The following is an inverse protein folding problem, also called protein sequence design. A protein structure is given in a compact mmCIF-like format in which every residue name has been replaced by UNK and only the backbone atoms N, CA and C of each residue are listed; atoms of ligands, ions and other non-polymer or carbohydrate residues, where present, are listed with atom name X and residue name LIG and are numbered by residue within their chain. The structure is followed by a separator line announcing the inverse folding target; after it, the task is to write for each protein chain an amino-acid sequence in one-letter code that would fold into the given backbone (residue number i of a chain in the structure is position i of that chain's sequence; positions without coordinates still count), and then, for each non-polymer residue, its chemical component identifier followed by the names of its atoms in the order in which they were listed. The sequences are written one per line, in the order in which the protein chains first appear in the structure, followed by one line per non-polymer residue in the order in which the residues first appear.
data_IF_625424579402
#
_entry.id   IF_625424579402
#
_cell.length_a   1.000
_cell.length_b   1.000
_cell.length_c   1.000
_cell.angle_alpha   90.00
_cell.angle_beta   90.00
_cell.angle_gamma   90.00
#
_symmetry.space_group_name_H-M   'P 1'
#
loop_
_entity.id
_entity.type
_entity.pdbx_description
1 polymer ?
#
# COMPACT_ATOMS: atom_id res chain seq x y z
N UNK A 1 -30.07 19.82 -18.62
CA UNK A 1 -29.49 19.35 -17.46
C UNK A 1 -29.60 19.98 -15.96
N UNK A 2 -30.59 19.41 -15.23
CA UNK A 2 -30.80 20.06 -14.21
C UNK A 2 -30.03 21.16 -12.99
N UNK A 3 -30.29 21.93 -12.25
CA UNK A 3 -29.32 22.69 -11.33
C UNK A 3 -28.98 21.85 -10.11
N UNK A 4 -29.43 20.57 -9.84
CA UNK A 4 -29.51 19.56 -8.92
C UNK A 4 -28.45 18.55 -9.38
N UNK A 5 -27.87 18.32 -10.75
CA UNK A 5 -27.13 17.80 -11.20
C UNK A 5 -25.86 18.37 -11.13
N UNK A 6 -26.03 19.79 -11.46
CA UNK A 6 -24.73 20.65 -11.40
C UNK A 6 -23.70 20.83 -9.63
N UNK A 7 -24.78 21.19 -8.93
CA UNK A 7 -24.39 21.26 -7.13
C UNK A 7 -23.80 19.83 -6.97
N UNK A 8 -24.16 18.56 -7.35
CA UNK A 8 -23.98 17.75 -6.40
C UNK A 8 -22.48 17.32 -7.63
N UNK A 9 -22.57 17.67 -8.77
CA UNK A 9 -20.98 17.43 -9.86
C UNK A 9 -20.04 18.69 -8.95
N UNK A 10 -20.61 19.56 -8.52
CA UNK A 10 -19.47 20.85 -8.23
C UNK A 10 -19.11 20.19 -6.47
N UNK A 11 -19.80 19.81 -5.65
CA UNK A 11 -19.41 18.71 -4.20
C UNK A 11 -18.97 17.87 -4.45
N UNK A 12 -19.25 16.84 -5.42
CA UNK A 12 -18.24 15.72 -5.96
C UNK A 12 -16.62 15.86 -6.45
N UNK A 13 -16.92 16.59 -7.64
CA UNK A 13 -15.16 17.24 -7.43
C UNK A 13 -14.70 17.78 -6.36
N UNK A 14 -14.85 18.85 -5.46
CA UNK A 14 -14.64 19.20 -4.90
C UNK A 14 -13.97 18.54 -3.66
N UNK A 15 -15.05 17.62 -3.38
CA UNK A 15 -14.72 16.16 -2.43
C UNK A 15 -13.55 14.64 -3.06
N UNK A 16 -13.58 15.17 -4.45
CA UNK A 16 -12.79 13.56 -5.06
C UNK A 16 -11.18 13.63 -4.13
N UNK A 17 -10.66 14.82 -4.73
CA UNK A 17 -9.04 15.81 -4.50
C UNK A 17 -8.91 15.40 -2.53
N UNK A 18 -9.77 15.54 -1.90
CA UNK A 18 -9.49 15.31 -0.69
C UNK A 18 -9.58 13.89 -0.45
N UNK A 19 -10.68 13.28 -0.66
CA UNK A 19 -10.93 11.63 -0.69
C UNK A 19 -9.92 10.88 -1.51
N UNK A 20 -9.02 10.89 -2.47
CA UNK A 20 -7.96 10.58 -3.25
C UNK A 20 -6.92 11.05 -2.24
N UNK A 21 -6.90 12.04 -1.48
CA UNK A 21 -5.87 12.71 -0.61
C UNK A 21 -5.50 11.47 0.84
N UNK A 22 -7.02 11.25 1.61
CA UNK A 22 -7.52 10.97 2.47
C UNK A 22 -7.24 9.06 2.22
N UNK A 23 -7.81 8.99 1.15
CA UNK A 23 -7.47 7.42 0.42
C UNK A 23 -6.01 7.31 0.52
N UNK A 24 -5.54 7.78 0.12
CA UNK A 24 -3.77 7.27 -0.44
C UNK A 24 -3.59 7.36 1.27
N UNK A 25 -3.42 8.62 2.20
CA UNK A 25 -2.69 8.52 3.62
C UNK A 25 -3.26 7.01 4.32
N UNK A 26 -3.96 6.85 4.20
CA UNK A 26 -4.60 5.63 4.87
C UNK A 26 -4.38 4.32 4.41
N UNK A 27 -4.50 4.34 2.58
CA UNK A 27 -3.92 3.02 1.89
C UNK A 27 -2.15 2.48 2.23
N UNK A 28 -1.23 3.54 2.52
CA UNK A 28 0.02 3.59 2.59
C UNK A 28 -0.20 2.89 4.79
N UNK A 29 -1.23 3.13 5.58
CA UNK A 29 -0.92 3.14 6.72
C UNK A 29 -0.48 1.68 6.94
N UNK A 30 -0.74 0.67 6.14
CA UNK A 30 -0.64 -1.15 6.71
C UNK A 30 -2.25 -1.75 6.61
N UNK A 31 -2.88 -0.51 7.13
CA UNK A 31 -4.47 -0.81 7.22
C UNK A 31 -5.33 -1.48 5.93
N UNK A 32 -6.25 -2.50 5.73
CA UNK A 32 -6.52 -3.07 4.54
C UNK A 32 -7.66 -2.56 4.06
N UNK A 33 -7.56 -1.01 3.28
CA UNK A 33 -8.02 0.22 3.08
C UNK A 33 -7.87 -0.69 1.19
N UNK A 34 -9.30 0.09 0.85
CA UNK A 34 -9.53 -0.21 -0.59
C UNK A 34 -8.91 1.27 -1.70
N UNK A 35 -7.57 1.74 -1.31
CA UNK A 35 -7.07 3.01 -1.33
C UNK A 35 -6.81 2.84 -3.38
N UNK A 36 -6.46 2.00 -3.90
CA UNK A 36 -5.99 1.08 -4.93
C UNK A 36 -7.46 1.41 -5.83
N UNK A 37 -8.66 1.04 -5.07
CA UNK A 37 -9.54 1.09 -5.77
C UNK A 37 -10.17 2.65 -6.17
N UNK A 38 -10.36 3.18 -5.08
CA UNK A 38 -10.32 4.87 -5.24
C UNK A 38 -9.57 5.70 -5.64
N UNK A 39 -8.43 5.14 -5.96
CA UNK A 39 -7.07 5.94 -7.10
C UNK A 39 -8.13 5.81 -8.11
N UNK A 40 -7.76 4.41 -8.79
CA UNK A 40 -8.68 4.00 -9.88
C UNK A 40 -10.23 4.60 -10.08
N UNK A 41 -10.90 4.76 -9.43
CA UNK A 41 -11.96 5.29 -9.57
C UNK A 41 -11.73 6.89 -9.78
N UNK A 42 -11.19 7.69 -8.62
CA UNK A 42 -10.86 8.94 -9.46
C UNK A 42 -10.09 9.52 -10.93
N UNK A 43 -9.51 8.10 -11.25
CA UNK A 43 -8.78 7.92 -13.02
C UNK A 43 -10.02 7.92 -14.13
N UNK A 44 -10.85 7.66 -13.67
CA UNK A 44 -12.07 6.94 -14.40
C UNK A 44 -13.07 8.65 -14.38
N UNK A 45 -12.72 9.12 -13.23
CA UNK A 45 -13.73 10.38 -12.97
C UNK A 45 -12.54 11.27 -13.97
N UNK A 46 -11.12 11.08 -13.75
CA UNK A 46 -10.40 11.96 -14.35
C UNK A 46 -10.86 11.94 -16.25
N UNK A 47 -11.10 10.65 -16.63
CA UNK A 47 -11.68 9.99 -18.18
C UNK A 47 -12.48 10.98 -18.77
N UNK A 48 -13.52 11.09 -17.91
CA UNK A 48 -14.78 11.90 -18.27
C UNK A 48 -14.55 13.06 -18.33
N UNK A 49 -13.83 13.98 -17.36
CA UNK A 49 -13.23 15.17 -17.45
C UNK A 49 -13.77 15.75 -16.45
N UNK A 50 -14.41 15.30 -15.54
CA UNK A 50 -14.66 15.73 -14.00
C UNK A 50 -13.52 16.07 -12.80
N UNK A 51 -12.51 15.61 -13.31
CA UNK A 51 -11.39 16.08 -12.15
C UNK A 51 -9.99 16.18 -13.23
N UNK A 52 -9.25 17.09 -12.72
CA UNK A 52 -7.68 17.04 -13.05
C UNK A 52 -7.01 15.73 -12.91
N UNK A 53 -6.28 14.87 -13.81
CA UNK A 53 -5.43 13.81 -13.82
C UNK A 53 -4.46 14.01 -12.86
N UNK A 54 -3.89 15.29 -13.05
CA UNK A 54 -2.29 15.81 -12.76
C UNK A 54 -2.42 15.75 -11.10
N UNK A 55 -3.33 16.47 -10.45
CA UNK A 55 -4.17 16.99 -9.62
C UNK A 55 -4.49 15.77 -8.69
N UNK A 56 -4.86 14.67 -9.36
CA UNK A 56 -5.27 13.23 -8.65
C UNK A 56 -4.32 12.58 -8.77
N UNK A 57 -2.94 12.38 -9.10
CA UNK A 57 -2.13 12.03 -9.20
C UNK A 57 -1.01 12.70 -8.24
N UNK A 58 -1.23 13.73 -8.41
CA UNK A 58 -0.73 15.16 -7.49
C UNK A 58 -0.71 14.62 -5.61
N UNK A 59 -1.93 14.41 -5.46
CA UNK A 59 -2.18 14.61 -4.14
C UNK A 59 -2.58 13.36 -3.48
N UNK A 60 -2.66 12.24 -4.67
CA UNK A 60 -2.56 10.89 -4.40
C UNK A 60 -1.15 10.02 -3.61
N UNK A 61 -0.01 11.24 -4.32
CA UNK A 61 1.06 10.94 -3.94
C UNK A 61 1.51 11.39 -2.63
N UNK A 62 1.66 12.85 -2.97
CA UNK A 62 1.26 13.47 -1.16
C UNK A 62 0.79 12.30 -0.27
N UNK A 63 -0.33 12.52 -0.37
CA UNK A 63 -0.77 11.47 0.76
C UNK A 63 -0.02 10.04 1.04
N UNK A 64 0.52 9.42 0.40
CA UNK A 64 1.12 8.08 0.38
C UNK A 64 2.86 8.98 0.84
N UNK A 65 3.27 9.65 0.30
CA UNK A 65 4.56 10.55 1.06
C UNK A 65 4.61 10.58 2.45
N UNK A 66 3.31 11.34 2.80
CA UNK A 66 3.13 11.64 4.26
C UNK A 66 3.37 10.43 5.14
N UNK A 67 2.59 9.75 5.03
CA UNK A 67 2.49 8.28 5.44
C UNK A 67 3.88 7.61 5.51
N UNK A 68 4.90 7.39 4.49
CA UNK A 68 6.03 6.58 3.91
C UNK A 68 6.97 7.13 5.01
N UNK A 69 6.90 8.67 4.79
CA UNK A 69 7.75 9.63 5.64
C UNK A 69 7.23 9.38 7.39
N UNK A 70 6.58 9.24 7.83
CA UNK A 70 6.13 8.60 9.33
C UNK A 70 6.38 7.36 9.45
N UNK A 71 6.51 6.02 8.51
CA UNK A 71 7.31 4.96 8.56
C UNK A 71 8.64 5.41 8.87
N UNK A 72 9.35 5.89 7.58
CA UNK A 72 10.86 6.08 7.82
C UNK A 72 11.47 6.43 9.07
N UNK A 73 10.62 7.81 9.64
CA UNK A 73 11.40 7.98 10.99
C UNK A 73 10.72 7.49 12.11
N UNK A 74 9.68 6.57 12.44
CA UNK A 74 9.20 5.56 13.46
C UNK A 74 10.58 4.86 13.17
N UNK A 75 11.15 3.93 12.26
CA UNK A 75 12.19 3.15 12.14
C UNK A 75 13.24 3.71 13.11
N UNK A 76 13.67 5.24 13.18
CA UNK A 76 14.42 5.12 14.39
C UNK A 76 14.15 4.93 15.56
N UNK A 77 12.96 4.60 16.17
CA UNK A 77 12.06 4.43 17.62
C UNK A 77 12.39 2.66 17.70
N UNK A 78 12.54 2.16 16.50
CA UNK A 78 13.18 0.60 16.54
C UNK A 78 12.40 -0.09 15.41
N UNK A 79 12.85 0.26 14.01
CA UNK A 79 12.46 -0.86 13.37
C UNK A 79 12.83 -2.27 13.40
N UNK A 80 14.04 -2.71 13.96
CA UNK A 80 14.37 -4.04 14.48
C UNK A 80 13.55 -4.18 15.12
N UNK A 81 12.99 -3.31 16.23
CA UNK A 81 11.25 -4.34 17.09
C UNK A 81 10.23 -4.67 16.11
N UNK A 82 10.06 -3.87 15.05
CA UNK A 82 8.72 -3.84 13.95
C UNK A 82 9.11 -5.06 13.47
N UNK A 83 10.32 -5.75 13.00
CA UNK A 83 10.76 -6.67 12.45
C UNK A 83 10.41 -7.69 13.41
N UNK A 84 11.42 -7.26 14.44
CA UNK A 84 10.73 -9.03 15.42
C UNK A 84 9.48 -9.18 15.22
N UNK A 85 8.56 -8.14 15.65
CA UNK A 85 7.36 -8.13 16.02
C UNK A 85 6.66 -9.02 14.58
N UNK A 86 6.62 -8.33 13.43
CA UNK A 86 6.63 -9.12 12.03
C UNK A 86 7.00 -10.47 11.86
N UNK A 87 8.13 -11.20 12.47
CA UNK A 87 8.85 -12.46 12.17
C UNK A 87 8.00 -13.19 13.68
N UNK A 88 7.45 -12.78 14.13
CA UNK A 88 6.32 -13.29 15.62
C UNK A 88 5.77 -13.66 14.95
N UNK A 89 4.67 -12.56 14.18
CA UNK A 89 3.45 -12.77 13.96
C UNK A 89 3.35 -13.57 12.57
N UNK A 90 4.51 -13.70 11.88
CA UNK A 90 4.21 -14.94 10.46
C UNK A 90 4.87 -15.83 10.99
N UNK A 91 5.32 -16.21 12.34
CA UNK A 91 5.97 -17.75 12.72
C UNK A 91 6.72 -18.33 11.99
N UNK A 92 7.98 -17.56 11.84
CA UNK A 92 9.22 -17.80 10.61
C UNK A 92 10.14 -18.13 11.67
N UNK A 93 10.81 -18.90 10.78
CA UNK A 93 12.00 -19.78 11.37
C UNK A 93 12.99 -18.53 12.90
N UNK A 94 13.78 -18.82 13.32
CA UNK A 94 14.75 -18.49 14.58
C UNK A 94 15.48 -17.25 13.48
N UNK A 95 15.63 -17.48 12.43
CA UNK A 95 16.69 -16.50 11.55
C UNK A 95 16.03 -15.49 10.63
N UNK A 96 14.76 -15.56 10.65
CA UNK A 96 13.99 -14.41 10.13
C UNK A 96 14.45 -12.76 10.06
N UNK A 97 14.84 -12.82 11.23
CA UNK A 97 15.32 -11.16 11.68
C UNK A 97 17.03 -10.95 11.26
N UNK A 98 17.82 -11.77 11.13
CA UNK A 98 19.23 -12.02 10.26
C UNK A 98 18.50 -12.27 8.77
N UNK A 99 18.12 -12.86 8.37
CA UNK A 99 17.53 -13.10 6.85
C UNK A 99 17.26 -11.96 5.99
N UNK A 100 16.27 -11.36 6.94
CA UNK A 100 15.71 -10.16 6.47
C UNK A 100 16.70 -8.94 6.55
N UNK A 101 16.89 -8.46 7.08
CA UNK A 101 18.47 -7.84 7.83
C UNK A 101 19.24 -7.84 6.67
N UNK A 102 19.83 -8.82 6.51
CA UNK A 102 20.82 -9.15 5.60
C UNK A 102 20.10 -9.07 3.90
N UNK A 103 19.62 -9.34 3.86
CA UNK A 103 18.49 -9.39 2.57
C UNK A 103 18.66 -7.41 2.15
N UNK A 104 17.66 -6.93 3.17
CA UNK A 104 17.62 -5.35 3.18
C UNK A 104 19.56 -4.72 3.12
N UNK A 105 20.56 -4.82 4.20
CA UNK A 105 21.72 -4.58 3.45
C UNK A 105 22.41 -4.40 2.19
N UNK A 106 21.66 -5.91 1.67
CA UNK A 106 22.55 -6.06 0.19
C UNK A 106 21.20 -5.82 -0.74
N UNK A 107 20.18 -5.43 -0.63
CA UNK A 107 19.34 -4.84 -1.30
C UNK A 107 18.69 -3.44 -1.06
N UNK A 108 18.93 -2.68 -0.11
CA UNK A 108 18.19 -1.83 0.90
C UNK A 108 17.63 -0.69 0.14
N UNK A 109 18.43 0.05 -1.25
CA UNK A 109 18.09 0.70 -1.98
C UNK A 109 16.88 0.26 -2.95
N UNK A 110 16.84 -0.75 -3.71
CA UNK A 110 16.28 -1.43 -4.63
C UNK A 110 15.05 -2.00 -3.90
N UNK A 111 14.69 -2.26 -2.56
CA UNK A 111 14.10 -2.73 -1.93
C UNK A 111 12.90 -1.44 -1.08
N UNK A 112 13.64 0.12 -1.61
CA UNK A 112 12.59 1.03 -0.98
C UNK A 112 11.88 1.12 -2.26
N UNK A 113 12.20 0.76 -3.45
CA UNK A 113 11.91 0.98 -4.88
C UNK A 113 10.62 0.04 -5.21
N UNK A 114 10.87 -1.24 -5.15
CA UNK A 114 10.22 -2.33 -5.42
C UNK A 114 9.36 -2.90 -4.69
N UNK A 115 9.70 -2.75 -3.26
CA UNK A 115 8.99 -3.14 -2.22
C UNK A 115 7.46 -2.42 -1.94
N UNK A 116 7.72 -0.99 -2.83
CA UNK A 116 6.34 -0.38 -2.47
C UNK A 116 5.16 -1.15 -3.47
N UNK A 117 5.36 -2.18 -4.26
CA UNK A 117 4.23 -2.66 -5.12
C UNK A 117 4.12 -3.80 -4.37
N UNK A 118 4.47 -4.20 -3.30
CA UNK A 118 4.44 -5.64 -2.05
C UNK A 118 3.89 -5.28 -1.00
N UNK A 119 2.89 -5.43 -0.51
CA UNK A 119 2.18 -4.79 0.06
C UNK A 119 2.78 -5.34 2.01
N UNK A 120 3.80 -6.63 1.55
CA UNK A 120 4.08 -7.08 3.28
C UNK A 120 5.33 -6.46 3.13
N UNK A 121 5.86 -6.44 2.15
CA UNK A 121 7.79 -5.70 1.83
C UNK A 121 7.50 -4.26 2.47
N UNK A 122 6.43 -3.06 1.84
CA UNK A 122 6.12 -1.69 1.96
C UNK A 122 5.89 -1.16 3.45
N UNK A 123 5.54 -1.91 4.42
CA UNK A 123 5.53 -2.14 6.03
C UNK A 123 6.63 -2.24 6.53
N UNK A 124 7.87 -2.88 6.15
CA UNK A 124 8.87 -3.12 6.39
C UNK A 124 9.96 -1.91 5.93
N UNK A 125 9.82 -2.04 4.78
CA UNK A 125 10.49 -0.91 4.04
C UNK A 125 11.07 0.19 4.52
N UNK A 126 10.74 0.85 4.80
CA UNK A 126 10.44 2.53 4.92
C UNK A 126 11.24 2.52 6.66
N UNK A 127 10.27 1.62 7.67
CA UNK A 127 11.53 1.50 9.10
C UNK A 127 13.05 0.99 8.86
N UNK A 128 12.86 -0.14 8.12
CA UNK A 128 14.19 -0.41 8.09
C UNK A 128 15.14 0.14 7.30
N UNK A 129 14.72 1.03 6.09
CA UNK A 129 15.47 1.84 5.56
C UNK A 129 16.50 2.58 6.45
N UNK A 130 15.54 3.02 7.44
CA UNK A 130 16.06 4.30 8.58
C UNK A 130 17.20 3.65 9.25
N UNK A 131 16.61 2.07 10.58
CA UNK A 131 17.31 1.44 10.92
C UNK A 131 18.82 1.03 10.45
N UNK A 132 18.70 0.83 8.95
CA UNK A 132 19.94 0.49 8.06
C UNK A 132 20.77 1.55 7.75
N UNK A 133 20.36 2.87 8.61
CA UNK A 133 21.08 4.01 8.37
C UNK A 133 21.38 4.87 6.83
N UNK A 134 20.04 4.59 6.15
CA UNK A 134 19.71 4.96 4.65
C UNK A 134 19.52 6.88 4.92
N UNK A 135 19.96 7.03 4.51
CA UNK A 135 20.06 8.89 4.66
C UNK A 135 18.52 9.03 3.77
N UNK A 136 18.24 10.50 5.03
CA UNK A 136 16.46 10.82 4.67
C UNK A 136 16.72 10.97 3.39
N UNK A 137 17.48 12.09 2.13
CA UNK A 137 17.60 12.38 0.88
C UNK A 137 17.94 11.10 -0.10
N UNK A 138 18.71 9.88 0.23
CA UNK A 138 18.33 9.38 -0.54
C UNK A 138 16.77 8.56 -0.32
N UNK A 139 16.39 8.32 0.74
CA UNK A 139 14.96 7.57 0.89
C UNK A 139 14.15 8.64 -0.09
N UNK A 140 14.20 9.70 0.23
CA UNK A 140 13.00 10.57 -0.41
C UNK A 140 13.52 10.47 -2.31
N UNK A 141 15.12 10.34 -2.70
CA UNK A 141 15.06 10.39 -4.04
C UNK A 141 14.34 8.90 -4.48
N UNK A 142 14.81 8.25 -3.76
CA UNK A 142 13.96 6.43 -4.27
C UNK A 142 12.89 6.56 -4.47
N UNK A 143 12.30 7.17 -3.07
CA UNK A 143 10.37 6.31 -2.46
C UNK A 143 9.63 6.80 -3.45
N UNK A 144 10.23 9.16 -3.89
CA UNK A 144 9.46 10.14 -4.63
C UNK A 144 9.08 9.25 -5.90
N UNK A 145 9.83 8.76 -7.06
CA UNK A 145 9.53 8.13 -8.06
C UNK A 145 8.74 7.11 -8.20
N UNK A 146 9.06 5.90 -6.74
CA UNK A 146 8.01 4.78 -6.95
C UNK A 146 7.05 5.21 -6.86
N UNK A 147 6.68 6.09 -5.47
CA UNK A 147 5.07 6.64 -4.54
C UNK A 147 4.03 7.54 -6.38
N UNK A 148 5.19 8.28 -7.05
CA UNK A 148 4.37 8.86 -8.33
C UNK A 148 4.04 7.98 -9.23
N UNK A 149 4.84 6.90 -9.46
CA UNK A 149 4.36 5.85 -10.23
C UNK A 149 3.61 4.97 -10.19
N UNK A 150 3.74 4.33 -9.01
CA UNK A 150 2.21 3.77 -8.41
C UNK A 150 0.88 4.41 -8.50
N UNK A 151 1.18 5.86 -7.70
CA UNK A 151 -0.02 6.60 -8.15
C UNK A 151 -0.29 6.40 -9.76
N UNK A 152 0.68 6.81 -10.03
CA UNK A 152 0.30 7.60 -11.77
C UNK A 152 -0.74 5.80 -12.34
N UNK A 153 0.38 4.52 -11.73
CA UNK A 153 -0.40 3.36 -12.55
C UNK A 153 -1.87 3.11 -12.13
N UNK A 154 -2.01 3.11 -10.83
CA UNK A 154 -3.57 3.09 -10.82
C UNK A 154 -4.65 4.35 -10.71
N UNK A 155 -3.87 4.89 -10.91
CA UNK A 155 -5.37 6.25 -11.76
C UNK A 155 -5.05 5.59 -13.20
N UNK A 156 -3.90 5.77 -13.87
CA UNK A 156 -3.99 5.61 -15.28
C UNK A 156 -4.78 4.04 -15.62
N UNK A 157 -4.86 2.98 -15.23
CA UNK A 157 -5.38 1.95 -14.98
C UNK A 157 -7.13 2.32 -14.85
N UNK A 158 -7.67 3.55 -13.63
CA UNK A 158 -8.73 3.20 -14.00
C UNK A 158 -9.50 4.54 -14.97
N UNK A 159 -8.31 5.39 -15.50
CA UNK A 159 -8.42 6.68 -16.68
C UNK A 159 -8.57 5.98 -17.74
N UNK A 160 -7.88 4.84 -18.31
CA UNK A 160 -8.02 3.70 -19.40
C UNK A 160 -9.44 2.78 -19.40
N UNK A 161 -9.59 2.45 -18.45
CA UNK A 161 -10.64 1.61 -17.91
C UNK A 161 -11.93 2.17 -18.46
N UNK A 162 -12.03 3.73 -17.94
CA UNK A 162 -12.77 5.36 -18.22
C UNK A 162 -14.68 4.53 -18.24
N UNK A 163 -15.46 4.38 -18.61
CA UNK A 163 -16.88 4.21 -18.55
C UNK A 163 -16.93 2.31 -18.23
N UNK A 164 -16.27 1.63 -18.35
CA UNK A 164 -16.12 0.50 -17.59
C UNK A 164 -15.48 0.20 -16.40
N UNK A 165 -15.33 1.16 -16.07
CA UNK A 165 -14.87 0.91 -13.98
C UNK A 165 -16.16 0.08 -13.26
N UNK A 166 -16.90 1.14 -13.76
CA UNK A 166 -18.03 0.29 -12.97
C UNK A 166 -18.28 -1.05 -12.65
N UNK A 167 -18.14 -2.00 -14.03
CA UNK A 167 -18.33 -3.31 -14.15
C UNK A 167 -17.07 -3.66 -13.64
N UNK A 168 -15.61 -3.28 -14.15
CA UNK A 168 -14.32 -4.09 -13.40
C UNK A 168 -14.05 -3.58 -11.74
N UNK A 169 -14.66 -2.89 -11.53
CA UNK A 169 -14.67 -2.53 -9.73
C UNK A 169 -15.23 -3.56 -9.30
N UNK A 170 -16.42 -3.74 -9.66
CA UNK A 170 -17.54 -4.40 -8.97
C UNK A 170 -17.03 -5.66 -9.13
N UNK A 171 -16.50 -6.09 -9.99
CA UNK A 171 -15.96 -7.51 -10.34
C UNK A 171 -14.34 -7.75 -9.06
N UNK A 172 -13.38 -6.65 -9.49
CA UNK A 172 -12.42 -6.37 -8.41
C UNK A 172 -12.87 -6.45 -6.73
N UNK A 173 -13.29 -6.18 -7.06
CA UNK A 173 -13.93 -5.95 -4.98
C UNK A 173 -14.37 -6.97 -5.13
N UNK A 174 -14.97 -8.06 -5.22
CA UNK A 174 -15.19 -9.52 -4.88
C UNK A 174 -13.77 -10.26 -4.80
N UNK A 175 -13.27 -10.45 -5.91
CA UNK A 175 -12.08 -10.68 -6.43
C UNK A 175 -10.86 -10.11 -4.92
N UNK A 176 -10.88 -9.34 -4.65
CA UNK A 176 -10.09 -8.53 -3.49
C UNK A 176 -10.50 -8.92 -1.96
N UNK A 177 -12.05 -8.88 -1.65
CA UNK A 177 -12.34 -9.78 -0.57
C UNK A 177 -12.27 -11.08 -0.29
N UNK A 178 -12.80 -11.68 -1.35
CA UNK A 178 -12.36 -13.24 -1.91
C UNK A 178 -10.78 -13.56 -0.78
N UNK A 179 -10.13 -12.94 -2.32
CA UNK A 179 -7.91 -12.94 -1.78
C UNK A 179 -8.12 -13.08 -0.64
N UNK A 180 -8.71 -11.68 0.20
CA UNK A 180 -8.18 -11.60 1.79
C UNK A 180 -8.81 -12.42 2.63
N UNK A 181 -10.04 -12.99 2.24
CA UNK A 181 -10.95 -14.60 2.82
C UNK A 181 -10.13 -15.30 2.70
N UNK A 182 -9.71 -15.57 2.09
CA UNK A 182 -8.74 -17.21 1.20
C UNK A 182 -7.29 -16.78 2.24
N UNK A 183 -6.91 -15.70 1.68
CA UNK A 183 -5.85 -15.87 2.38
C UNK A 183 -5.59 -15.85 4.07
N UNK A 184 -6.83 -15.21 4.61
CA UNK A 184 -6.91 -15.27 6.48
C UNK A 184 -7.85 -16.91 6.70
N UNK A 185 -8.27 -17.57 5.74
CA UNK A 185 -8.32 -18.74 6.04
C UNK A 185 -7.60 -19.67 5.62
N UNK A 186 -6.91 -19.63 4.69
CA UNK A 186 -5.18 -20.36 4.62
C UNK A 186 -4.02 -20.10 5.62
N UNK A 187 -4.27 -19.27 6.09
CA UNK A 187 -3.05 -18.22 6.85
C UNK A 187 -3.62 -19.72 8.46
N UNK A 188 -5.58 -19.77 8.73
CA UNK A 188 -6.25 -19.85 10.03
C UNK A 188 -5.59 -21.72 9.85
N UNK A 189 -6.40 -22.19 8.63
CA UNK A 189 -6.06 -23.25 8.47
C UNK A 189 -4.49 -23.97 8.51
N UNK A 190 -3.26 -23.07 7.68
CA UNK A 190 -2.12 -23.55 8.12
C UNK A 190 -1.87 -23.51 9.44
N UNK A 191 -2.10 -22.89 10.01
CA UNK A 191 -2.43 -22.36 11.76
C UNK A 191 -2.70 -23.54 12.53
N UNK A 192 -3.88 -24.12 11.87
CA UNK A 192 -4.97 -25.50 12.90
C UNK A 192 -4.05 -26.11 12.91
N UNK A 193 -3.64 -26.89 11.49
CA UNK A 193 -2.48 -28.11 10.92
C UNK A 193 -1.80 -27.88 11.53
N UNK A 194 -0.73 -26.52 11.96
CA UNK A 194 0.75 -26.89 12.62
C UNK A 194 0.41 -26.34 13.99
N UNK A 195 -0.69 -26.37 14.36
CA UNK A 195 -1.27 -27.09 16.33
C UNK A 195 -1.35 -28.00 16.16
N UNK A 196 -1.98 -29.03 15.29
CA UNK A 196 -2.34 -30.23 15.41
C UNK A 196 -1.24 -31.33 14.75
N UNK A 197 -0.36 -31.16 14.77
CA UNK A 197 1.00 -31.84 15.14
C UNK A 197 1.80 -31.53 16.51
N UNK A 198 1.29 -32.44 16.92
CA UNK A 198 2.30 -32.37 18.22
C UNK A 198 3.62 -33.46 17.71
N UNK A 199 4.90 -32.22 18.57
CA UNK A 199 6.18 -32.60 18.53
C UNK A 199 6.72 -33.60 17.24
N UNK A 200 7.75 -32.55 16.35
CA UNK A 200 9.13 -33.30 16.46
C UNK A 200 10.24 -32.77 17.63
N UNK A 201 9.65 -33.08 18.75
CA UNK A 201 10.48 -32.45 19.33
C UNK A 201 11.75 -33.56 19.76
N UNK A 202 12.79 -33.21 19.57
CA UNK A 202 13.86 -33.79 19.94
C UNK A 202 14.12 -34.86 20.50
N UNK A 203 14.96 -35.55 19.17
CA UNK A 203 15.98 -36.64 19.88
C UNK A 203 17.36 -36.44 19.05
#
# INVERSE_FOLDING_TARGET
MSETVQWLTAWLVQHTYAVVFVAALVDATAIPFPGRVVLAAAGAFAAAGDVDVALVIGLGTAGVMITDHVWYFAGSLGGDRLLRLYCRLTFSSPDCVQRTSAWFKRFGPLVILVGRFVAAVRVLAWPLARDHGIRYITFLALEMPAALVWTATWVGLGWLLGARWADASAEARWVSVGLAFVGALAFFAYRAWRRLRPGAAVS
#
